data_IF_122338721487
#
_entry.id   IF_122338721487
#
_cell.length_a   1.000
_cell.length_b   1.000
_cell.length_c   1.000
_cell.angle_alpha   90.00
_cell.angle_beta   90.00
_cell.angle_gamma   90.00
#
_symmetry.space_group_name_H-M   'P 1'
#
loop_
_entity.id
_entity.type
_entity.pdbx_description
1 polymer ?
#
# COMPACT_ATOMS: atom_id res chain seq x y z
N UNK A 1 13.28 -5.14 17.11
CA UNK A 1 12.24 -5.09 15.77
C UNK A 1 12.89 -4.85 14.78
N UNK A 2 13.17 -3.88 14.32
CA UNK A 2 13.82 -3.45 12.93
C UNK A 2 15.26 -4.38 12.19
N UNK A 3 15.59 -5.10 13.05
CA UNK A 3 16.94 -5.80 12.82
C UNK A 3 16.22 -7.05 11.99
N UNK A 4 14.53 -7.27 12.99
CA UNK A 4 14.04 -8.90 11.89
C UNK A 4 13.28 -8.71 10.67
N UNK A 5 12.99 -6.79 10.25
CA UNK A 5 12.38 -6.56 9.10
C UNK A 5 13.33 -6.23 8.19
N UNK A 6 14.47 -5.97 8.30
CA UNK A 6 15.92 -5.41 7.96
C UNK A 6 16.28 -7.31 6.96
N UNK A 7 16.32 -8.30 8.02
CA UNK A 7 16.73 -9.51 7.67
C UNK A 7 15.49 -10.15 6.37
N UNK A 8 14.45 -9.64 6.45
CA UNK A 8 13.22 -9.82 5.66
C UNK A 8 13.28 -9.11 4.22
N UNK A 9 13.99 -8.24 4.57
CA UNK A 9 14.23 -7.10 3.21
C UNK A 9 15.36 -7.94 2.54
N UNK A 10 16.33 -8.49 3.28
CA UNK A 10 17.66 -9.29 2.58
C UNK A 10 17.57 -10.32 1.82
N UNK A 11 16.57 -11.29 2.66
CA UNK A 11 16.12 -12.68 1.82
C UNK A 11 15.56 -12.13 0.71
N UNK A 12 14.11 -11.26 0.31
CA UNK A 12 13.57 -11.11 -0.32
C UNK A 12 14.50 -10.15 -1.47
N UNK A 13 15.20 -9.00 -1.11
CA UNK A 13 16.01 -8.96 -2.41
C UNK A 13 17.03 -10.14 -2.84
N UNK A 14 17.84 -11.10 -2.26
CA UNK A 14 18.51 -12.05 -3.03
C UNK A 14 18.07 -12.96 -3.48
N UNK A 15 16.40 -13.75 -2.59
CA UNK A 15 16.08 -15.06 -2.92
C UNK A 15 15.22 -14.53 -4.19
N UNK A 16 15.26 -14.98 -5.57
CA UNK A 16 14.80 -15.18 -6.56
C UNK A 16 13.12 -15.64 -6.09
N UNK A 17 12.50 -16.38 -5.56
CA UNK A 17 10.84 -16.69 -4.77
C UNK A 17 11.26 -16.94 -3.28
N UNK A 18 11.14 -15.49 -2.59
CA UNK A 18 11.36 -16.29 -1.02
C UNK A 18 9.89 -16.77 -0.80
N UNK A 19 9.42 -17.42 0.41
CA UNK A 19 8.55 -17.67 0.92
C UNK A 19 8.62 -17.55 2.09
N UNK A 20 7.96 -16.49 2.99
CA UNK A 20 7.74 -16.21 4.39
C UNK A 20 6.49 -16.79 4.76
N UNK A 21 6.57 -17.80 5.84
CA UNK A 21 5.62 -18.96 6.34
C UNK A 21 5.29 -18.36 7.96
N UNK A 22 6.20 -17.64 8.22
CA UNK A 22 5.61 -16.96 9.93
C UNK A 22 6.09 -15.52 9.56
N UNK A 23 4.85 -14.94 9.68
CA UNK A 23 5.27 -13.54 10.02
C UNK A 23 4.29 -12.53 11.07
N UNK A 24 3.55 -13.64 11.57
CA UNK A 24 2.30 -12.99 12.37
C UNK A 24 2.78 -12.84 13.54
N UNK A 25 3.85 -13.49 14.20
CA UNK A 25 4.41 -13.16 15.19
C UNK A 25 5.22 -11.44 15.42
N UNK A 26 5.45 -11.06 14.97
CA UNK A 26 5.77 -9.87 14.52
C UNK A 26 4.95 -8.70 14.37
N UNK A 27 3.54 -9.02 14.58
CA UNK A 27 2.64 -8.34 15.42
C UNK A 27 2.57 -8.69 16.76
N UNK A 28 3.92 -8.12 17.40
CA UNK A 28 3.51 -8.01 18.63
C UNK A 28 3.66 -6.50 19.72
N UNK A 29 3.45 -6.38 20.61
CA UNK A 29 3.98 -5.69 21.71
C UNK A 29 4.83 -4.38 21.13
N UNK A 30 6.34 -5.14 21.05
CA UNK A 30 7.38 -3.98 20.93
C UNK A 30 6.94 -3.32 19.52
N UNK A 31 6.47 -3.78 18.57
CA UNK A 31 6.10 -4.03 17.09
C UNK A 31 5.14 -2.50 17.20
N UNK A 32 3.68 -2.71 18.11
CA UNK A 32 2.63 -1.89 18.29
C UNK A 32 2.92 -0.39 18.84
N UNK A 33 3.51 -0.68 20.14
CA UNK A 33 4.23 0.52 20.84
C UNK A 33 4.70 1.25 19.92
N UNK A 34 5.68 1.01 18.66
CA UNK A 34 6.64 1.60 18.07
C UNK A 34 5.84 2.03 17.01
N UNK A 35 4.76 1.68 16.08
CA UNK A 35 3.60 1.67 15.39
C UNK A 35 3.07 2.91 16.17
N UNK A 36 2.53 3.06 17.09
CA UNK A 36 2.20 3.92 18.33
C UNK A 36 2.48 5.16 18.19
N UNK A 37 4.20 5.20 18.52
CA UNK A 37 4.88 6.32 18.99
C UNK A 37 4.86 6.77 17.45
N UNK A 38 5.06 5.97 16.08
CA UNK A 38 5.13 7.09 14.87
C UNK A 38 4.29 7.53 14.48
N UNK A 39 2.75 6.98 15.10
CA UNK A 39 1.39 7.68 14.31
C UNK A 39 1.09 9.58 14.58
N UNK A 40 1.02 10.28 13.75
CA UNK A 40 0.44 11.44 13.80
C UNK A 40 -0.58 11.43 14.75
N UNK A 41 -0.83 12.13 16.01
CA UNK A 41 -1.65 12.46 16.63
C UNK A 41 -2.79 13.69 16.25
N UNK A 42 -2.62 14.13 15.39
CA UNK A 42 -3.37 15.52 14.71
C UNK A 42 -4.18 14.85 13.56
N UNK A 43 -3.99 13.29 13.03
CA UNK A 43 -4.36 13.33 12.06
C UNK A 43 -6.40 12.74 12.46
N UNK A 44 -7.50 12.77 11.49
CA UNK A 44 -8.35 12.64 11.85
C UNK A 44 -8.90 11.40 12.64
N UNK A 45 -9.65 11.49 13.73
CA UNK A 45 -10.31 10.35 14.22
C UNK A 45 -11.30 9.28 13.36
N UNK A 46 -11.33 7.93 13.89
CA UNK A 46 -12.36 6.80 13.46
C UNK A 46 -13.64 7.35 13.90
N UNK A 47 -14.22 6.03 13.85
CA UNK A 47 -15.86 5.83 13.84
C UNK A 47 -16.00 6.05 15.39
N UNK A 48 -15.07 5.46 16.15
CA UNK A 48 -14.70 5.18 17.82
C UNK A 48 -14.33 6.97 18.67
N UNK A 49 -14.13 7.64 17.80
CA UNK A 49 -14.04 9.16 17.91
C UNK A 49 -12.82 9.18 19.16
N UNK A 50 -11.91 7.94 18.98
CA UNK A 50 -10.85 7.68 20.01
C UNK A 50 -10.09 8.74 19.37
N UNK A 51 -9.15 9.53 20.30
CA UNK A 51 -7.93 10.40 19.82
C UNK A 51 -6.40 9.66 20.78
N UNK A 52 -5.43 9.97 19.74
CA UNK A 52 -3.94 9.12 20.51
C UNK A 52 -3.96 9.74 21.29
N UNK A 53 -4.27 10.61 22.12
CA UNK A 53 -3.81 11.38 23.45
C UNK A 53 -4.90 10.32 24.65
N UNK A 54 -5.96 10.09 24.10
CA UNK A 54 -7.08 9.34 24.41
C UNK A 54 -6.38 7.74 24.57
N UNK A 55 -6.36 7.33 23.63
CA UNK A 55 -5.47 6.12 23.52
C UNK A 55 -4.16 6.10 24.46
N UNK A 56 -3.26 6.86 24.42
CA UNK A 56 -2.37 6.90 25.59
C UNK A 56 -2.85 6.51 26.79
N UNK A 57 -3.59 7.32 27.61
CA UNK A 57 -4.18 7.27 28.88
C UNK A 57 -4.03 5.94 29.50
N UNK A 58 -4.16 4.44 28.79
CA UNK A 58 -3.77 3.36 29.49
C UNK A 58 -3.33 2.38 28.28
N UNK A 59 -2.07 2.98 27.72
CA UNK A 59 -1.41 2.52 26.63
C UNK A 59 -1.22 1.38 27.26
N UNK A 60 -0.65 0.93 27.71
CA UNK A 60 -0.05 -0.26 27.90
C UNK A 60 -0.94 -1.67 27.94
N UNK A 61 -2.45 -1.21 28.79
CA UNK A 61 -3.34 -2.37 28.93
C UNK A 61 -4.48 -2.34 27.03
N UNK A 62 -4.21 -1.14 26.82
CA UNK A 62 -4.89 -0.97 25.30
C UNK A 62 -3.84 -1.96 24.43
N UNK A 63 -2.68 -1.72 24.21
CA UNK A 63 -1.69 -2.82 23.42
C UNK A 63 -1.80 -4.21 23.62
N UNK A 64 -1.41 -4.88 25.35
CA UNK A 64 -1.87 -5.75 25.78
C UNK A 64 -3.35 -6.22 25.54
N UNK A 65 -4.01 -5.93 24.99
CA UNK A 65 -5.78 -6.18 24.72
C UNK A 65 -5.42 -6.59 23.35
N UNK A 66 -5.15 -5.45 22.50
CA UNK A 66 -4.76 -6.05 21.41
C UNK A 66 -3.89 -6.74 20.83
N UNK A 67 -2.85 -7.23 21.53
CA UNK A 67 -2.07 -8.03 21.40
C UNK A 67 -2.96 -9.73 21.88
N UNK A 68 -3.39 -9.78 22.52
CA UNK A 68 -4.42 -10.90 23.19
C UNK A 68 -5.49 -11.19 21.91
N UNK A 69 -6.04 -9.87 21.42
CA UNK A 69 -6.87 -10.19 20.47
C UNK A 69 -6.46 -10.72 18.98
N UNK A 70 -5.47 -10.39 18.54
CA UNK A 70 -4.30 -10.74 17.66
C UNK A 70 -3.80 -12.20 17.95
N UNK A 71 -3.80 -12.52 18.93
CA UNK A 71 -2.73 -13.70 19.18
C UNK A 71 -4.29 -15.10 19.12
N UNK A 72 -5.08 -14.68 19.42
CA UNK A 72 -6.65 -15.35 19.37
C UNK A 72 -7.23 -15.42 18.73
N UNK A 73 -6.90 -14.54 17.45
CA UNK A 73 -7.78 -14.21 16.15
C UNK A 73 -8.82 -13.49 15.88
N UNK A 74 -9.05 -13.09 17.45
CA UNK A 74 -10.14 -12.65 18.08
C UNK A 74 -10.65 -11.26 16.96
N UNK A 75 -9.41 -10.47 16.68
CA UNK A 75 -9.56 -9.11 16.08
C UNK A 75 -9.74 -9.15 15.16
N UNK A 76 -11.06 -7.88 15.39
CA UNK A 76 -11.83 -7.61 14.25
C UNK A 76 -11.50 -6.17 13.81
N UNK A 77 -11.07 -5.49 12.38
CA UNK A 77 -11.19 -4.27 12.00
C UNK A 77 -12.36 -3.60 12.09
N UNK A 78 -12.95 -2.52 12.46
CA UNK A 78 -14.01 -1.20 12.36
C UNK A 78 -14.06 -0.86 11.46
N UNK A 79 -14.98 -0.73 10.49
CA UNK A 79 -15.27 0.13 9.27
C UNK A 79 -14.82 1.63 9.56
N UNK A 80 -13.87 1.93 8.38
CA UNK A 80 -13.71 2.91 7.95
C UNK A 80 -14.80 4.00 7.93
N UNK A 81 -14.82 5.73 8.28
CA UNK A 81 -15.67 6.31 8.47
C UNK A 81 -15.49 6.87 7.18
N UNK A 82 -15.90 7.42 6.11
CA UNK A 82 -16.24 8.09 4.73
C UNK A 82 -15.87 9.86 5.33
N UNK A 83 -15.28 10.39 4.66
CA UNK A 83 -15.34 11.70 4.37
C UNK A 83 -15.09 12.20 3.26
N UNK A 84 -15.48 13.95 2.69
CA UNK A 84 -15.45 13.70 1.67
C UNK A 84 -14.67 15.21 1.59
N UNK A 85 -13.38 15.37 0.55
CA UNK A 85 -12.54 16.30 0.56
C UNK A 85 -12.51 17.02 -0.56
N UNK A 86 -12.73 18.15 -0.76
CA UNK A 86 -13.03 18.90 -1.98
C UNK A 86 -11.27 18.93 -3.13
N UNK A 87 -11.24 18.44 -4.23
CA UNK A 87 -10.73 18.34 -4.97
C UNK A 87 -10.40 20.08 -6.01
N UNK A 88 -9.21 21.00 -6.56
CA UNK A 88 -9.14 21.74 -7.33
C UNK A 88 -10.15 21.92 -8.24
N UNK A 89 -10.09 20.30 -8.84
CA UNK A 89 -11.22 20.88 -10.04
C UNK A 89 -12.85 21.02 -8.96
N UNK A 90 -13.42 21.35 -8.14
CA UNK A 90 -14.73 21.20 -7.78
C UNK A 90 -14.99 19.84 -7.81
N UNK A 91 -14.69 18.50 -7.54
CA UNK A 91 -15.03 17.07 -7.27
C UNK A 91 -14.39 16.90 -6.16
N UNK A 92 -15.37 16.23 -5.67
CA UNK A 92 -15.09 15.49 -4.48
C UNK A 92 -14.11 13.92 -3.85
N UNK A 93 -13.03 14.11 -3.00
CA UNK A 93 -12.37 12.93 -2.79
C UNK A 93 -12.77 12.28 -1.76
N UNK A 94 -13.39 10.99 -1.86
CA UNK A 94 -14.38 9.86 -0.69
C UNK A 94 -12.68 9.75 0.03
N UNK A 95 -12.79 9.79 1.31
CA UNK A 95 -10.93 9.09 2.40
C UNK A 95 -11.98 8.02 3.45
N UNK A 96 -11.36 7.40 3.38
CA UNK A 96 -12.06 6.31 4.88
C UNK A 96 -10.92 6.67 5.89
N UNK A 97 -11.18 6.88 6.88
CA UNK A 97 -10.69 7.16 8.26
C UNK A 97 -11.30 6.41 9.18
N UNK A 98 -9.97 5.41 9.47
CA UNK A 98 -9.88 3.95 10.56
C UNK A 98 -9.74 4.46 11.91
N UNK A 99 -10.34 3.86 12.58
CA UNK A 99 -10.26 4.04 13.92
C UNK A 99 -8.85 4.15 14.17
N UNK A 100 -8.28 4.67 15.69
CA UNK A 100 -6.99 4.48 16.09
C UNK A 100 -6.06 2.96 16.08
N UNK A 101 -6.59 2.25 16.86
CA UNK A 101 -6.27 1.06 16.99
C UNK A 101 -6.15 0.59 15.50
N UNK A 102 -6.57 0.48 14.44
CA UNK A 102 -7.07 0.06 13.57
C UNK A 102 -5.49 0.72 12.57
N UNK A 103 -5.52 2.01 13.02
CA UNK A 103 -4.09 2.66 12.36
C UNK A 103 -2.82 1.96 12.94
N UNK A 104 -3.14 1.32 14.07
CA UNK A 104 -1.38 0.57 14.81
C UNK A 104 -1.44 -0.62 14.15
N UNK A 105 -2.20 -1.23 14.01
CA UNK A 105 -2.05 -2.57 13.26
C UNK A 105 -1.88 -2.59 12.35
N UNK A 106 -2.62 -1.65 10.86
CA UNK A 106 -2.45 -0.89 9.42
C UNK A 106 -0.80 -1.07 9.39
N UNK A 107 -0.35 0.02 10.41
CA UNK A 107 0.78 0.12 10.09
C UNK A 107 1.94 -0.90 10.52
N UNK A 108 1.46 -1.56 11.81
CA UNK A 108 2.07 -2.81 11.47
C UNK A 108 2.59 -3.73 10.33
N UNK A 109 1.03 -3.92 10.12
CA UNK A 109 1.29 -4.79 8.41
C UNK A 109 2.17 -4.24 7.24
N UNK A 110 1.70 -3.03 7.31
CA UNK A 110 2.37 -2.19 6.19
C UNK A 110 3.85 -2.34 5.74
N UNK A 111 4.77 -2.40 7.40
CA UNK A 111 6.05 -2.30 7.58
C UNK A 111 6.45 -3.76 7.37
N UNK A 112 5.35 -4.69 7.56
CA UNK A 112 5.66 -6.39 7.30
C UNK A 112 6.18 -6.53 5.64
N UNK A 113 4.75 -5.74 5.38
CA UNK A 113 4.93 -5.78 3.48
C UNK A 113 6.05 -5.21 2.62
N UNK A 114 6.08 -3.81 3.60
CA UNK A 114 7.14 -2.76 2.70
C UNK A 114 8.72 -3.70 2.83
N UNK A 115 8.78 -4.64 3.85
CA UNK A 115 9.89 -5.16 4.11
C UNK A 115 10.40 -6.65 2.98
N UNK A 116 8.95 -6.90 2.60
CA UNK A 116 9.09 -8.05 1.75
C UNK A 116 9.08 -7.29 -0.09
N UNK A 117 8.65 -6.48 0.22
CA UNK A 117 7.98 -6.11 -1.38
C UNK A 117 8.93 -5.03 -1.90
N UNK A 118 9.45 -3.92 -1.13
CA UNK A 118 10.10 -2.63 -1.40
C UNK A 118 11.77 -3.00 -2.11
N UNK A 119 12.57 -4.32 -1.81
CA UNK A 119 13.22 -4.70 -2.48
C UNK A 119 13.12 -5.06 -3.90
N UNK A 120 11.69 -5.64 -4.15
CA UNK A 120 11.38 -5.66 -5.80
C UNK A 120 10.96 -5.26 -6.34
N UNK A 121 10.08 -4.26 -6.02
CA UNK A 121 9.80 -3.22 -6.88
C UNK A 121 10.68 -2.58 -7.55
N UNK A 122 9.97 -2.11 -9.52
CA UNK A 122 11.02 -1.88 -10.33
C UNK A 122 11.16 -0.32 -9.62
N UNK A 123 12.81 0.40 -10.56
CA UNK A 123 12.92 1.64 -10.04
C UNK A 123 12.18 3.10 -10.64
N UNK A 124 11.01 2.49 -11.60
CA UNK A 124 10.64 2.98 -12.51
C UNK A 124 9.19 3.40 -11.47
N UNK A 125 8.82 3.14 -10.34
CA UNK A 125 7.95 3.29 -9.56
C UNK A 125 8.07 4.33 -8.57
N UNK A 126 7.76 5.14 -8.35
CA UNK A 126 7.88 6.31 -7.38
C UNK A 126 6.47 6.70 -6.18
N UNK A 127 5.72 6.51 -6.54
CA UNK A 127 4.25 6.68 -5.49
C UNK A 127 4.61 5.96 -4.04
N UNK A 128 3.91 6.60 -3.25
CA UNK A 128 4.27 5.35 -2.20
C UNK A 128 5.12 4.92 -1.38
N UNK A 129 6.50 5.45 -2.18
CA UNK A 129 7.72 4.36 -1.34
C UNK A 129 8.54 5.32 -1.11
N UNK A 130 9.07 4.32 0.25
CA UNK A 130 10.38 5.35 1.31
C UNK A 130 11.22 5.59 0.44
N UNK A 131 11.92 6.99 1.05
CA UNK A 131 12.92 7.92 -0.13
C UNK A 131 12.24 7.89 -1.33
N UNK A 132 11.16 7.93 -1.89
CA UNK A 132 10.90 8.34 -3.35
C UNK A 132 9.95 9.24 -2.93
N UNK A 133 10.24 10.47 -3.60
CA UNK A 133 8.75 11.61 -3.82
C UNK A 133 8.56 11.47 -5.47
N UNK A 134 7.63 12.71 -5.65
CA UNK A 134 7.40 13.12 -7.27
C UNK A 134 8.77 13.99 -7.77
N UNK A 135 9.13 14.65 -7.24
CA UNK A 135 10.63 14.96 -7.44
C UNK A 135 11.79 14.22 -8.23
N UNK A 136 11.77 13.12 -7.82
CA UNK A 136 12.47 12.40 -8.43
C UNK A 136 11.87 11.26 -9.32
N UNK A 137 10.80 11.53 -9.31
CA UNK A 137 10.07 10.82 -10.67
C UNK A 137 10.32 12.40 -11.37
N UNK A 138 9.98 13.26 -12.03
CA UNK A 138 10.36 14.43 -12.42
C UNK A 138 11.29 14.45 -12.48
N UNK A 139 12.26 14.68 -12.08
CA UNK A 139 13.79 14.33 -12.41
C UNK A 139 14.24 13.64 -13.19
N UNK A 140 13.98 12.07 -12.63
CA UNK A 140 14.43 10.98 -13.70
C UNK A 140 13.63 11.13 -15.02
N UNK A 141 12.29 11.59 -15.02
CA UNK A 141 11.45 12.32 -16.02
C UNK A 141 12.64 12.95 -17.15
N UNK A 142 12.90 14.21 -16.23
CA UNK A 142 13.27 15.51 -17.14
C UNK A 142 14.92 14.85 -17.73
N UNK A 143 15.91 13.48 -16.85
CA UNK A 143 16.68 13.38 -17.10
C UNK A 143 16.37 12.38 -18.55
N UNK A 144 15.77 11.78 -18.78
CA UNK A 144 15.67 10.78 -19.86
C UNK A 144 15.31 11.62 -20.90
N UNK A 145 13.55 12.76 -20.79
CA UNK A 145 14.21 13.56 -21.85
C UNK A 145 15.07 13.98 -22.72
N UNK A 146 16.13 14.23 -21.53
CA UNK A 146 17.32 15.25 -22.53
C UNK A 146 18.53 14.49 -23.10
N UNK A 147 18.23 12.76 -22.34
CA UNK A 147 19.40 12.04 -22.77
C UNK A 147 19.05 10.94 -23.53
N UNK A 148 18.10 10.91 -24.28
CA UNK A 148 17.16 10.07 -25.25
C UNK A 148 16.82 10.43 -26.40
N UNK A 149 16.69 9.79 -27.49
CA UNK A 149 15.62 10.61 -28.72
C UNK A 149 14.49 9.85 -28.79
N UNK A 150 13.38 10.59 -27.83
CA UNK A 150 12.01 10.63 -27.81
C UNK A 150 11.32 11.29 -28.54
N UNK A 151 10.21 9.89 -28.82
CA UNK A 151 9.37 10.77 -30.52
C UNK A 151 7.84 10.82 -29.24
N UNK A 152 7.56 9.75 -28.50
CA UNK A 152 6.03 9.76 -28.08
C UNK A 152 6.37 9.82 -26.54
N UNK A 153 5.22 10.53 -26.11
CA UNK A 153 5.25 10.39 -24.69
C UNK A 153 3.59 9.81 -24.49
N UNK A 154 3.20 9.21 -24.30
CA UNK A 154 2.15 8.45 -23.11
C UNK A 154 1.87 9.09 -21.63
N UNK A 155 0.60 9.78 -21.43
CA UNK A 155 0.56 10.29 -20.16
C UNK A 155 -0.86 9.53 -19.79
N UNK A 156 -1.10 8.56 -18.67
CA UNK A 156 -2.15 7.67 -18.66
C UNK A 156 -2.42 7.29 -16.92
N UNK A 157 -3.67 7.95 -16.92
CA UNK A 157 -4.32 7.94 -15.16
C UNK A 157 -5.36 6.48 -15.18
N UNK A 158 -5.33 5.92 -14.01
CA UNK A 158 -6.27 4.77 -13.48
C UNK A 158 -7.37 5.60 -13.13
N UNK A 159 -8.07 5.93 -14.27
CA UNK A 159 -9.82 6.29 -13.21
C UNK A 159 -10.33 5.42 -12.12
N UNK A 160 -10.05 5.63 -11.00
CA UNK A 160 -10.63 5.52 -9.75
C UNK A 160 -9.62 4.29 -9.12
N UNK A 161 -8.29 4.17 -9.84
CA UNK A 161 -7.69 2.42 -9.27
C UNK A 161 -7.88 1.95 -7.83
N UNK A 162 -7.91 2.54 -7.07
CA UNK A 162 -7.99 2.53 -5.48
C UNK A 162 -9.37 2.24 -5.24
N UNK A 163 -10.72 1.93 -5.99
CA UNK A 163 -12.01 1.76 -5.89
C UNK A 163 -12.20 0.38 -6.44
N UNK A 164 -11.25 0.38 -7.73
CA UNK A 164 -11.55 -1.08 -8.28
C UNK A 164 -10.53 -2.12 -8.39
N UNK A 165 -9.08 -2.26 -7.31
CA UNK A 165 -8.77 -3.21 -7.34
C UNK A 165 -9.37 -4.83 -6.72
N UNK A 166 -9.10 -5.33 -7.31
CA UNK A 166 -9.77 -6.50 -7.20
C UNK A 166 -9.30 -7.77 -5.77
N UNK A 167 -9.84 -7.70 -5.60
CA UNK A 167 -9.31 -8.15 -3.96
C UNK A 167 -8.57 -9.62 -4.16
N UNK A 168 -9.10 -10.50 -4.94
CA UNK A 168 -8.67 -11.72 -5.64
C UNK A 168 -7.21 -11.76 -6.00
N UNK A 169 -7.08 -10.62 -6.69
CA UNK A 169 -5.37 -10.61 -7.57
C UNK A 169 -4.60 -9.90 -6.56
N UNK A 170 -4.95 -9.14 -5.32
CA UNK A 170 -4.17 -8.97 -4.18
C UNK A 170 -3.82 -9.61 -3.36
N UNK A 171 -4.80 -10.77 -3.39
CA UNK A 171 -4.25 -12.15 -2.31
C UNK A 171 -3.45 -12.80 -3.17
N UNK A 172 -3.66 -13.04 -4.54
CA UNK A 172 -2.85 -13.52 -5.75
C UNK A 172 -1.18 -12.99 -5.38
N UNK A 173 -1.80 -12.31 -5.42
CA UNK A 173 0.17 -11.00 -5.41
C UNK A 173 0.77 -11.16 -4.21
N UNK A 174 0.16 -10.96 -2.94
CA UNK A 174 0.91 -11.43 -1.48
C UNK A 174 0.66 -12.83 -1.49
N UNK A 175 0.22 -13.76 -1.86
CA UNK A 175 0.31 -15.49 -2.15
C UNK A 175 1.92 -15.69 -2.65
N UNK A 176 2.39 -14.74 -3.66
CA UNK A 176 3.43 -15.13 -4.27
C UNK A 176 4.85 -14.86 -3.55
N UNK A 177 4.56 -14.31 -2.47
CA UNK A 177 5.98 -14.47 -1.49
C UNK A 177 5.71 -14.79 -0.23
N UNK A 178 4.43 -14.57 0.26
CA UNK A 178 3.60 -14.34 1.68
C UNK A 178 2.25 -15.92 1.98
N UNK A 179 3.27 -17.12 2.49
CA UNK A 179 2.67 -18.03 2.71
C UNK A 179 1.92 -18.02 3.66
N UNK A 180 2.08 -16.87 4.81
CA UNK A 180 1.69 -17.39 6.34
C UNK A 180 -0.43 -16.55 6.13
N UNK A 181 -1.08 -18.11 6.48
CA UNK A 181 -2.22 -17.63 6.28
C UNK A 181 -2.78 -16.42 7.03
N UNK A 182 -2.40 -16.17 8.94
CA UNK A 182 -3.02 -15.17 9.18
C UNK A 182 -2.49 -13.68 9.32
N UNK A 183 -1.69 -13.58 8.12
CA UNK A 183 -0.79 -11.78 7.28
C UNK A 183 -2.38 -12.30 6.25
N UNK A 184 -2.08 -13.19 5.65
CA UNK A 184 -3.36 -13.03 4.38
C UNK A 184 -4.77 -12.62 4.92
N UNK A 185 -5.12 -13.76 6.05
CA UNK A 185 -6.37 -13.48 6.82
C UNK A 185 -6.81 -11.90 7.58
N UNK A 186 -5.54 -11.29 7.54
CA UNK A 186 -5.68 -10.07 8.62
C UNK A 186 -5.78 -8.79 6.94
N UNK A 187 -4.89 -9.01 5.75
CA UNK A 187 -5.11 -8.22 4.89
C UNK A 187 -6.65 -8.57 4.43
N UNK A 188 -7.37 -9.81 4.02
CA UNK A 188 -8.51 -10.16 3.96
C UNK A 188 -10.09 -9.45 4.54
N UNK A 189 -9.42 -9.35 6.12
CA UNK A 189 -10.17 -8.63 6.75
C UNK A 189 -10.27 -7.07 6.79
N UNK A 190 -9.42 -6.14 6.37
CA UNK A 190 -9.44 -4.76 6.51
C UNK A 190 -9.36 -4.68 4.60
N UNK A 191 -9.79 -5.54 3.38
CA UNK A 191 -10.59 -5.12 2.47
C UNK A 191 -11.52 -5.59 2.22
N UNK A 192 -12.05 -5.72 3.37
CA UNK A 192 -13.72 -6.58 3.67
C UNK A 192 -14.32 -5.60 4.19
N UNK A 193 -13.93 -4.91 5.15
CA UNK A 193 -14.40 -4.24 6.61
C UNK A 193 -15.44 -3.05 5.96
N UNK A 194 -15.10 -2.52 4.38
CA UNK A 194 -15.72 -1.59 4.09
C UNK A 194 -15.42 -0.18 4.66
N UNK A 195 -16.25 0.53 4.37
CA UNK A 195 -16.95 2.26 4.72
C UNK A 195 -17.86 2.55 5.72
N UNK A 196 -18.65 2.77 6.59
CA UNK A 196 -19.58 4.04 6.75
C UNK A 196 -19.37 5.00 6.03
N UNK A 197 -20.70 5.54 5.48
CA UNK A 197 -21.19 6.54 4.85
C UNK A 197 -22.49 7.11 5.11
N UNK A 198 -22.61 8.28 5.92
CA UNK A 198 -23.94 8.58 6.32
C UNK A 198 -24.46 7.75 7.35
N UNK A 199 -23.82 6.99 7.73
CA UNK A 199 -24.61 5.73 9.23
C UNK A 199 -24.69 4.35 8.49
N UNK A 200 -24.34 4.71 7.26
CA UNK A 200 -25.03 3.10 6.60
C UNK A 200 -23.61 2.55 6.17
N UNK A 201 -23.34 1.19 6.28
CA UNK A 201 -22.51 0.34 6.10
C UNK A 201 -22.47 0.17 4.68
N UNK A 202 -20.97 0.03 4.01
CA UNK A 202 -21.05 -0.56 2.42
C UNK A 202 -19.80 -1.09 2.56
N UNK A 203 -19.76 -2.11 2.32
CA UNK A 203 -19.21 -3.24 2.39
C UNK A 203 -18.22 -3.15 0.61
N UNK A 204 -16.89 -3.78 0.97
CA UNK A 204 -16.46 -3.26 -0.13
C UNK A 204 -16.16 -4.87 -0.84
N UNK A 205 -16.66 -4.79 -2.45
CA UNK A 205 -16.52 -6.01 -3.17
C UNK A 205 -15.23 -6.20 -3.97
N UNK A 206 -14.90 -5.25 -3.80
CA UNK A 206 -13.20 -4.81 -4.77
C UNK A 206 -12.80 -3.12 -4.23
N UNK A 207 -11.59 -2.93 -4.37
CA UNK A 207 -10.86 -1.59 -3.95
C UNK A 207 -10.48 -1.37 -2.68
N UNK A 208 -9.41 -0.91 -2.52
CA UNK A 208 -8.97 -0.33 -1.00
C UNK A 208 -9.44 0.80 -0.32
N UNK A 209 -9.99 0.92 0.71
CA UNK A 209 -10.62 2.28 1.20
C UNK A 209 -9.21 3.51 1.23
N UNK A 210 -9.86 4.85 0.08
CA UNK A 210 -8.46 5.67 0.84
C UNK A 210 -8.00 6.33 1.55
N UNK A 211 -7.37 6.03 1.99
CA UNK A 211 -6.74 6.94 3.67
C UNK A 211 -6.34 5.83 4.53
N UNK A 212 -6.55 4.55 4.26
CA UNK A 212 -6.22 3.68 5.22
C UNK A 212 -4.75 3.68 5.07
N UNK A 213 -3.49 3.35 6.12
CA UNK A 213 -2.46 3.24 6.27
C UNK A 213 -2.02 2.25 5.33
N UNK A 214 -2.81 1.18 5.42
CA UNK A 214 -2.15 -0.07 4.26
C UNK A 214 -2.36 -0.04 2.42
N UNK A 215 -3.47 0.75 2.64
CA UNK A 215 -3.80 0.75 1.04
C UNK A 215 -2.84 1.45 -0.23
N UNK A 216 -1.75 2.13 0.09
CA UNK A 216 -0.59 2.58 -0.78
C UNK A 216 0.16 1.67 -0.77
N UNK A 217 0.41 0.85 0.15
CA UNK A 217 1.47 -0.52 -0.38
C UNK A 217 0.59 -1.70 -1.03
N UNK A 218 -0.75 -1.91 -0.64
CA UNK A 218 -1.30 -2.96 -1.66
C UNK A 218 -1.28 -2.52 -3.12
N UNK A 219 -1.67 -0.90 -3.31
CA UNK A 219 -1.37 -0.44 -4.82
C UNK A 219 -0.35 -0.25 -5.49
N UNK A 220 0.84 -0.35 -4.93
CA UNK A 220 2.18 -0.26 -4.97
C UNK A 220 2.06 -1.68 -5.59
N UNK A 221 1.98 -2.76 -4.51
CA UNK A 221 1.91 -4.43 -4.95
C UNK A 221 0.70 -5.29 -6.46
N UNK A 222 -0.38 -3.76 -6.56
CA UNK A 222 -1.22 -4.44 -7.47
C UNK A 222 -0.46 -3.67 -8.66
N UNK A 223 0.37 -2.68 -9.07
CA UNK A 223 0.63 -1.37 -10.28
C UNK A 223 2.00 -2.75 -10.65
N UNK A 224 2.74 -3.09 -9.50
CA UNK A 224 3.92 -4.08 -9.77
C UNK A 224 3.11 -4.96 -10.66
N UNK A 225 2.94 -5.85 -9.83
CA UNK A 225 2.63 -6.96 -11.04
C UNK A 225 1.42 -7.05 -12.31
N UNK A 226 0.32 -6.01 -12.09
CA UNK A 226 -0.12 -5.72 -13.41
C UNK A 226 0.90 -4.93 -14.64
N UNK A 227 1.38 -3.97 -13.99
CA UNK A 227 1.03 -2.90 -15.13
C UNK A 227 2.90 -2.78 -14.83
N UNK A 228 4.20 -2.96 -14.13
CA UNK A 228 5.48 -2.74 -14.22
C UNK A 228 5.91 -3.44 -14.61
N UNK A 229 5.86 -4.88 -14.40
CA UNK A 229 6.29 -6.10 -15.25
C UNK A 229 6.04 -6.55 -16.02
N UNK A 230 4.61 -6.73 -16.38
CA UNK A 230 3.92 -6.53 -17.91
C UNK A 230 4.91 -5.53 -18.68
N UNK A 231 5.31 -4.30 -18.61
CA UNK A 231 5.84 -3.11 -19.30
C UNK A 231 7.31 -4.16 -19.38
N UNK A 232 8.05 -4.23 -18.32
CA UNK A 232 9.23 -4.91 -18.17
C UNK A 232 9.64 -6.10 -19.45
N UNK A 233 8.40 -7.18 -19.68
CA UNK A 233 8.90 -8.52 -20.14
C UNK A 233 7.95 -8.75 -20.87
N UNK A 234 6.98 -8.06 -21.25
CA UNK A 234 6.62 -7.58 -22.62
C UNK A 234 6.75 -6.36 -23.52
N UNK A 235 6.05 -5.22 -22.93
CA UNK A 235 5.99 -4.08 -24.16
C UNK A 235 7.64 -3.73 -24.37
N UNK A 236 8.66 -4.16 -23.52
CA UNK A 236 10.14 -3.14 -23.93
C UNK A 236 11.00 -4.18 -24.66
N UNK A 237 10.24 -5.38 -25.06
CA UNK A 237 10.54 -6.54 -26.46
C UNK A 237 9.98 -6.34 -27.80
N UNK A 238 8.52 -5.82 -26.95
CA UNK A 238 7.48 -5.50 -28.53
C UNK A 238 8.40 -4.02 -29.45
N UNK A 239 8.74 -2.78 -28.47
CA UNK A 239 9.36 -1.60 -28.63
C UNK A 239 10.38 -1.95 -29.55
N UNK A 240 10.57 -1.03 -30.71
CA UNK A 240 11.95 -0.88 -31.48
C UNK A 240 12.16 0.74 -30.85
N UNK A 241 13.41 0.58 -30.26
CA UNK A 241 14.21 2.02 -29.61
C UNK A 241 14.18 2.19 -28.26
N UNK A 242 14.42 3.00 -27.87
CA UNK A 242 14.73 3.41 -26.50
C UNK A 242 13.00 3.58 -25.56
N UNK A 243 13.57 2.68 -24.57
CA UNK A 243 11.51 2.91 -24.37
C UNK A 243 12.16 2.96 -21.96
N UNK A 244 10.71 3.94 -21.61
CA UNK A 244 11.08 3.76 -20.27
C UNK A 244 9.50 3.95 -19.68
N UNK A 245 9.60 3.69 -18.55
CA UNK A 245 7.57 3.42 -17.54
C UNK A 245 8.31 4.87 -16.40
N UNK A 246 7.85 5.58 -16.13
CA UNK A 246 7.55 6.19 -15.00
C UNK A 246 6.29 6.20 -14.13
N UNK A 247 6.19 5.41 -13.32
CA UNK A 247 4.84 5.29 -12.55
C UNK A 247 4.60 5.96 -10.74
N UNK A 248 3.22 6.90 -10.65
CA UNK A 248 3.73 7.50 -9.73
C UNK A 248 2.22 7.26 -9.02
N UNK A 249 2.06 6.15 -8.35
CA UNK A 249 0.78 6.01 -7.60
C UNK A 249 -0.18 5.14 -8.83
N UNK A 250 -1.28 6.08 -9.15
CA UNK A 250 -2.00 5.45 -10.61
C UNK A 250 -1.83 6.28 -12.11
N UNK A 251 -0.88 7.28 -11.99
CA UNK A 251 -0.30 8.06 -12.36
C UNK A 251 0.90 7.42 -13.44
N UNK A 252 0.76 7.49 -14.34
CA UNK A 252 1.41 6.33 -15.83
C UNK A 252 2.25 7.03 -16.88
N UNK A 253 3.02 7.31 -17.20
CA UNK A 253 3.76 7.82 -18.31
C UNK A 253 5.18 7.06 -19.25
N UNK A 254 4.32 5.38 -19.43
CA UNK A 254 5.13 5.16 -20.30
C UNK A 254 5.20 5.87 -21.60
N UNK A 255 6.51 5.32 -22.60
CA UNK A 255 7.12 6.44 -23.51
C UNK A 255 7.55 5.41 -24.73
N UNK A 256 7.51 6.13 -25.94
CA UNK A 256 7.56 4.58 -27.04
C UNK A 256 8.63 5.62 -28.75
N UNK A 257 9.22 5.05 -29.07
CA UNK A 257 10.10 5.93 -30.00
C UNK A 257 8.91 5.45 -31.57
N UNK A 258 8.45 4.06 -31.58
CA UNK A 258 7.50 4.34 -32.75
C UNK A 258 5.93 3.31 -32.06
N UNK A 259 5.11 3.83 -32.91
CA UNK A 259 3.93 3.27 -32.71
C UNK A 259 3.58 1.84 -34.25
N UNK A 260 4.10 0.59 -33.81
CA UNK A 260 3.55 -0.22 -34.67
C UNK A 260 1.96 0.00 -34.70
N UNK A 261 1.67 0.24 -36.14
CA UNK A 261 0.81 0.50 -36.91
C UNK A 261 0.17 -1.10 -37.21
#
# INVERSE_FOLDING_TARGET
METKLERIAEISAHSPRPEFTSLYHLINKEMLLQCHKELDGSKAVGIDEITKKEYERNLEQNIDDLVERLKRKSYKPQPSIRVYIPKSNGKLRPLGIACYEDKIVQLALKKILEAIYEPRFLNCMYGFRPNRGCHDAIKELYKRLNNTKICYIVDADIKGFFDHMKHEWIIKFLNLYIKDPNIIGLVKKYLKVGVLDGGKQMMNEEGSAQGNIISPILANIYMHNVLTLWYKFIITKECKGDNFLIVYADDCAPRRRELVA
#
